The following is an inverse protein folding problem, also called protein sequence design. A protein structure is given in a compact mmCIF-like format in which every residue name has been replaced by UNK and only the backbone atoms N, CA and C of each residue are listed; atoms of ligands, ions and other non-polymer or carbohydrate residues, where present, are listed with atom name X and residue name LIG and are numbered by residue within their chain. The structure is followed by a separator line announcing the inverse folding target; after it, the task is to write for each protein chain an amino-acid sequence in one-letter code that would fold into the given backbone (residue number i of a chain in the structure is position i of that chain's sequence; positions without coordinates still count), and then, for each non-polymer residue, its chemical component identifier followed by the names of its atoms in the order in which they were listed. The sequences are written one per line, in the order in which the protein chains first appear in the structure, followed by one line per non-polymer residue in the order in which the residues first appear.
data_IF_449255061813
#
_entry.id   IF_449255061813
#
_cell.length_a   1.000
_cell.length_b   1.000
_cell.length_c   1.000
_cell.angle_alpha   90.00
_cell.angle_beta   90.00
_cell.angle_gamma   90.00
#
_symmetry.space_group_name_H-M   'P 1'
#
loop_
_entity.id
_entity.type
_entity.pdbx_description
1 polymer ?
#
# COMPACT_ATOMS: atom_id res chain seq x y z
N UNK A 1 16.87 -11.02 -9.63
CA UNK A 1 18.11 -11.29 -8.67
C UNK A 1 18.81 -10.15 -7.22
N UNK A 2 20.01 -10.88 -6.96
CA UNK A 2 20.48 -9.92 -6.07
C UNK A 2 21.41 -9.35 -6.48
N UNK A 3 21.89 -9.10 -7.80
CA UNK A 3 22.08 -8.16 -8.44
C UNK A 3 21.45 -6.97 -8.50
N UNK A 4 20.17 -6.80 -9.07
CA UNK A 4 19.38 -6.10 -9.23
C UNK A 4 18.83 -5.05 -8.08
N UNK A 5 18.96 -5.04 -6.91
CA UNK A 5 18.59 -4.64 -5.71
C UNK A 5 20.39 -4.10 -5.00
N UNK A 6 21.54 -4.59 -5.69
CA UNK A 6 22.92 -4.05 -5.03
C UNK A 6 23.09 -2.85 -5.28
N UNK A 7 23.55 -1.75 -4.41
CA UNK A 7 23.55 -0.22 -4.35
C UNK A 7 22.89 0.56 -4.40
N UNK A 8 21.59 -0.31 -3.74
CA UNK A 8 20.38 0.43 -3.12
C UNK A 8 20.49 1.08 -1.98
N UNK A 9 19.57 1.71 -1.26
CA UNK A 9 19.53 1.92 -0.10
C UNK A 9 17.94 1.89 0.42
N UNK A 10 17.38 1.74 -0.62
CA UNK A 10 15.53 2.32 -0.39
C UNK A 10 14.81 0.94 -1.67
N UNK A 11 13.69 0.61 -1.00
CA UNK A 11 12.91 -0.47 -1.89
C UNK A 11 11.74 0.22 -2.09
N UNK A 12 11.01 0.71 -2.94
CA UNK A 12 9.30 0.92 -3.04
C UNK A 12 8.73 -0.28 -3.32
N UNK A 13 7.67 -0.55 -2.71
CA UNK A 13 6.74 -1.41 -3.59
C UNK A 13 5.53 -0.85 -3.16
N UNK A 14 5.01 -0.42 -4.84
CA UNK A 14 3.82 0.02 -5.02
C UNK A 14 3.02 -0.76 -5.92
N UNK A 15 3.13 -1.85 -6.16
CA UNK A 15 2.71 -3.05 -6.64
C UNK A 15 1.05 -3.23 -6.10
N UNK A 16 0.27 -3.31 -7.10
CA UNK A 16 -1.35 -4.18 -6.79
C UNK A 16 -1.83 -3.43 -7.80
N UNK A 17 -3.01 -4.42 -7.89
CA UNK A 17 -4.50 -4.62 -8.51
C UNK A 17 -5.66 -4.52 -8.11
N UNK A 18 -6.96 -4.54 -8.88
CA UNK A 18 -7.84 -5.02 -8.37
C UNK A 18 -8.27 -6.99 -8.80
N UNK A 19 -9.27 -7.08 -8.02
CA UNK A 19 -9.65 -8.46 -8.95
C UNK A 19 -10.16 -8.25 -10.02
N UNK A 20 -10.90 -7.32 -10.89
CA UNK A 20 -11.44 -7.17 -11.87
C UNK A 20 -10.67 -6.85 -12.72
N UNK A 21 -9.53 -5.79 -12.52
CA UNK A 21 -8.09 -5.66 -13.16
C UNK A 21 -7.39 -7.20 -14.00
N UNK A 22 -7.48 -7.98 -12.72
CA UNK A 22 -6.39 -9.24 -12.80
C UNK A 22 -6.93 -9.98 -13.68
N UNK A 23 -8.37 -10.20 -13.16
CA UNK A 23 -9.30 -11.44 -14.21
C UNK A 23 -9.65 -12.38 -12.79
N UNK A 24 -8.87 -12.73 -12.55
CA UNK A 24 -8.99 -14.20 -11.49
C UNK A 24 -8.63 -13.60 -9.87
N UNK A 25 -8.83 -14.53 -9.25
CA UNK A 25 -7.88 -14.15 -7.79
C UNK A 25 -6.51 -14.89 -7.39
N UNK A 26 -6.33 -15.90 -8.65
CA UNK A 26 -5.08 -16.06 -8.57
C UNK A 26 -3.86 -15.32 -9.11
N UNK A 27 -4.85 -14.83 -10.40
CA UNK A 27 -3.95 -13.47 -10.85
C UNK A 27 -3.63 -12.04 -9.71
N UNK A 28 -4.38 -11.65 -9.50
CA UNK A 28 -4.63 -11.07 -8.01
C UNK A 28 -3.66 -11.64 -7.36
N UNK A 29 -3.36 -12.57 -6.58
CA UNK A 29 -2.11 -12.93 -5.56
C UNK A 29 -1.21 -13.30 -5.98
N UNK A 30 -0.92 -13.34 -7.39
CA UNK A 30 0.13 -13.12 -7.98
C UNK A 30 0.68 -12.23 -8.06
N UNK A 31 -0.02 -10.92 -8.27
CA UNK A 31 0.50 -9.52 -8.51
C UNK A 31 0.38 -8.67 -6.51
N UNK A 32 -0.62 -8.68 -5.99
CA UNK A 32 -0.80 -8.46 -4.60
C UNK A 32 0.34 -9.04 -3.10
N UNK A 33 0.39 -10.28 -3.69
CA UNK A 33 1.36 -11.37 -2.65
C UNK A 33 2.75 -11.41 -3.39
N UNK A 34 2.63 -12.45 -4.29
CA UNK A 34 3.79 -13.06 -5.01
C UNK A 34 5.01 -12.29 -5.30
N UNK A 35 4.67 -11.29 -6.07
CA UNK A 35 5.64 -10.14 -6.75
C UNK A 35 6.12 -9.20 -5.46
N UNK A 36 5.16 -9.09 -4.27
CA UNK A 36 5.79 -8.06 -3.84
C UNK A 36 6.54 -8.98 -2.09
N UNK A 37 5.85 -10.13 -2.12
CA UNK A 37 7.07 -11.52 -1.03
C UNK A 37 8.46 -11.35 -1.94
N UNK A 38 8.36 -11.58 -3.35
CA UNK A 38 9.73 -11.66 -3.58
C UNK A 38 10.84 -10.77 -3.74
N UNK A 39 10.51 -9.56 -3.83
CA UNK A 39 10.74 -7.83 -3.70
C UNK A 39 11.07 -7.95 -2.00
N UNK A 40 10.56 -8.51 -1.40
CA UNK A 40 10.98 -8.64 0.03
C UNK A 40 12.27 -9.43 0.39
N UNK A 41 11.75 -11.03 -0.27
CA UNK A 41 12.70 -11.59 -0.15
C UNK A 41 14.57 -11.17 -0.51
N UNK A 42 14.29 -10.42 -2.02
CA UNK A 42 15.58 -9.62 -2.62
C UNK A 42 15.79 -8.71 -1.26
N UNK A 43 15.39 -8.26 -0.72
CA UNK A 43 16.17 -7.42 -0.10
C UNK A 43 16.16 -7.42 1.69
N UNK A 44 15.74 -8.82 2.23
CA UNK A 44 15.98 -9.28 3.72
C UNK A 44 17.69 -9.38 3.33
N UNK A 45 18.28 -9.43 4.96
CA UNK A 45 19.29 -9.27 5.38
C UNK A 45 20.23 -8.28 4.71
N UNK A 46 19.40 -7.18 3.97
CA UNK A 46 20.22 -6.46 3.33
C UNK A 46 20.15 -4.77 4.32
N UNK A 47 21.09 -3.55 3.35
CA UNK A 47 21.02 -2.43 4.44
C UNK A 47 20.16 -1.54 3.61
N UNK A 48 18.69 -2.13 3.16
CA UNK A 48 17.75 -1.26 2.40
C UNK A 48 16.43 -1.33 3.16
N UNK A 49 15.86 -0.28 3.00
CA UNK A 49 14.64 0.64 3.42
C UNK A 49 13.80 0.10 2.74
N UNK A 50 12.11 -1.05 3.23
CA UNK A 50 11.30 -1.43 2.50
C UNK A 50 10.33 -0.52 2.55
N UNK A 51 9.36 -0.08 1.96
CA UNK A 51 8.55 0.70 1.63
C UNK A 51 7.19 0.18 0.88
N UNK A 52 6.42 -0.51 1.98
CA UNK A 52 4.84 -1.44 1.06
C UNK A 52 4.08 -0.70 1.01
N UNK A 53 3.04 -0.61 -0.49
CA UNK A 53 1.63 0.06 0.11
C UNK A 53 0.75 -1.21 0.24
N UNK A 54 0.47 -1.22 1.31
CA UNK A 54 -0.71 -2.66 1.17
C UNK A 54 -1.82 -1.52 1.44
N UNK A 55 -3.38 -1.73 2.36
CA UNK A 55 -4.43 -1.03 2.01
C UNK A 55 -4.88 -1.14 3.89
N UNK A 56 -5.76 -0.43 3.95
CA UNK A 56 -6.65 -0.31 5.15
C UNK A 56 -7.60 -1.58 5.41
N UNK A 57 -7.53 -2.13 6.40
CA UNK A 57 -8.07 -3.06 6.74
C UNK A 57 -7.44 -4.76 6.51
N UNK A 58 -5.96 -4.41 6.21
CA UNK A 58 -5.25 -5.58 6.05
C UNK A 58 -5.45 -6.48 7.11
N UNK A 59 -5.61 -7.45 6.85
CA UNK A 59 -5.92 -8.81 8.10
C UNK A 59 -5.62 -10.07 7.80
N UNK A 60 -4.77 -11.23 7.48
CA UNK A 60 -4.92 -12.52 6.97
C UNK A 60 -6.17 -13.10 7.69
N UNK A 61 -6.80 -12.91 8.51
CA UNK A 61 -7.64 -13.67 9.04
C UNK A 61 -8.89 -13.11 8.54
N UNK A 62 -9.21 -11.94 7.40
CA UNK A 62 -10.27 -11.51 7.04
C UNK A 62 -11.13 -11.72 5.92
N UNK A 63 -12.82 -12.11 6.19
CA UNK A 63 -13.55 -12.85 5.26
C UNK A 63 -13.18 -11.83 3.81
N UNK A 64 -12.74 -11.00 3.55
CA UNK A 64 -13.05 -9.88 2.54
C UNK A 64 -11.50 -10.48 1.95
N UNK A 65 -11.39 -11.04 0.59
CA UNK A 65 -10.05 -11.77 0.04
C UNK A 65 -9.07 -10.73 -0.28
N UNK A 66 -9.85 -9.19 -1.01
CA UNK A 66 -8.75 -8.49 -1.30
C UNK A 66 -7.93 -7.76 0.59
N UNK A 67 -8.54 -7.89 1.29
CA UNK A 67 -7.92 -7.77 2.73
C UNK A 67 -7.42 -8.55 3.36
N UNK A 68 -7.44 -9.86 2.87
CA UNK A 68 -6.83 -11.44 3.04
C UNK A 68 -5.47 -11.28 2.50
N UNK A 69 -5.50 -10.95 1.45
CA UNK A 69 -4.57 -11.31 0.44
C UNK A 69 -3.25 -10.11 1.51
N UNK A 70 -3.70 -8.64 1.59
CA UNK A 70 -2.74 -7.60 1.88
C UNK A 70 -2.59 -7.97 3.39
N UNK A 71 -3.33 -8.30 4.55
CA UNK A 71 -2.95 -8.98 5.59
C UNK A 71 -1.78 -10.17 5.28
N UNK A 72 -1.66 -11.31 4.78
CA UNK A 72 -0.92 -11.94 4.11
C UNK A 72 -0.06 -11.68 3.80
N UNK A 73 0.51 -11.05 2.72
CA UNK A 73 1.86 -9.91 2.66
C UNK A 73 2.10 -9.20 3.93
N UNK A 74 1.54 -8.54 4.76
CA UNK A 74 2.10 -7.82 5.71
C UNK A 74 2.62 -8.91 6.82
N UNK A 75 1.67 -9.85 6.95
CA UNK A 75 2.53 -10.92 8.06
C UNK A 75 3.36 -11.60 7.42
N UNK A 76 3.77 -12.17 6.33
CA UNK A 76 4.94 -12.45 5.23
C UNK A 76 6.15 -12.05 5.92
N UNK A 77 6.20 -10.39 5.32
CA UNK A 77 7.04 -9.38 5.35
C UNK A 77 7.41 -9.09 6.95
N UNK A 78 6.72 -9.03 8.02
CA UNK A 78 6.70 -8.59 8.84
C UNK A 78 7.89 -10.08 9.80
N UNK A 79 7.54 -10.96 9.22
CA UNK A 79 8.66 -12.31 9.87
C UNK A 79 9.59 -12.51 9.24
N UNK A 80 10.00 -11.40 7.86
CA UNK A 80 11.45 -11.90 7.31
C UNK A 80 12.29 -10.69 8.27
N UNK A 81 13.29 -11.25 8.49
CA UNK A 81 14.71 -10.07 8.52
C UNK A 81 14.91 -8.84 7.72
N UNK A 82 14.11 -8.00 7.93
CA UNK A 82 13.87 -7.03 6.88
C UNK A 82 14.84 -5.64 8.23
N UNK A 83 16.18 -4.77 8.05
CA UNK A 83 16.49 -4.04 8.89
C UNK A 83 15.69 -2.99 9.08
N UNK A 84 15.13 -1.90 7.81
CA UNK A 84 14.03 -1.12 8.21
C UNK A 84 12.91 -1.81 7.04
N UNK A 85 11.61 -1.29 7.80
CA UNK A 85 9.91 -1.15 7.19
C UNK A 85 9.45 -0.47 7.65
N UNK A 86 8.86 -0.01 5.86
CA UNK A 86 7.49 1.15 6.68
C UNK A 86 6.28 0.55 5.64
N UNK A 87 5.45 0.30 6.32
CA UNK A 87 3.82 -0.48 5.67
C UNK A 87 2.65 1.03 5.66
N UNK A 88 2.61 1.46 4.21
CA UNK A 88 1.33 2.21 4.17
C UNK A 88 -0.12 1.36 3.89
N UNK A 89 -1.23 2.04 5.14
CA UNK A 89 -2.30 1.44 4.84
C UNK A 89 -3.60 2.59 4.33
N UNK A 90 -3.06 3.15 2.83
CA UNK A 90 -4.51 3.59 2.53
C UNK A 90 -6.01 2.99 2.56
N UNK A 91 -6.82 4.00 2.54
CA UNK A 91 -7.85 3.74 1.94
C UNK A 91 -8.05 3.81 0.54
N UNK A 92 -9.53 4.28 0.30
CA UNK A 92 -9.21 4.75 -1.48
C UNK A 92 -8.59 5.63 -2.15
N UNK A 93 -7.68 5.31 -2.95
CA UNK A 93 -6.57 5.77 -3.59
C UNK A 93 -7.61 6.59 -5.06
N UNK A 94 -7.37 7.87 -4.85
CA UNK A 94 -7.91 8.78 -5.86
C UNK A 94 -6.59 9.64 -7.02
N UNK A 95 -6.59 8.84 -8.02
CA UNK A 95 -5.53 9.00 -8.68
C UNK A 95 -5.77 10.30 -10.00
N UNK A 96 -4.99 10.92 -10.29
CA UNK A 96 -5.71 11.97 -11.73
C UNK A 96 -5.50 11.83 -13.23
N UNK A 97 -5.39 10.41 -13.16
CA UNK A 97 -5.04 9.91 -14.58
C UNK A 97 -5.66 8.72 -14.83
N UNK A 98 -5.69 7.60 -13.57
CA UNK A 98 -6.61 6.32 -14.33
C UNK A 98 -8.34 5.76 -14.04
N UNK A 99 -8.54 5.74 -15.30
CA UNK A 99 -10.07 5.63 -15.81
C UNK A 99 -11.29 5.51 -14.71
N UNK A 100 -11.66 7.07 -15.00
CA UNK A 100 -13.51 7.16 -14.97
C UNK A 100 -14.20 5.74 -15.07
N UNK A 101 -14.07 4.55 -15.98
CA UNK A 101 -14.48 3.90 -16.47
C UNK A 101 -14.31 2.83 -15.04
N UNK A 102 -13.65 2.73 -13.94
CA UNK A 102 -13.57 1.79 -13.21
C UNK A 102 -13.95 2.53 -11.69
N UNK A 103 -14.39 3.54 -11.79
CA UNK A 103 -14.81 4.13 -10.55
C UNK A 103 -17.04 4.16 -10.97
N UNK A 104 -17.16 3.56 -11.94
CA UNK A 104 -18.17 4.57 -12.68
C UNK A 104 -20.05 3.20 -12.00
N UNK A 105 -19.10 2.13 -11.79
CA UNK A 105 -20.07 1.38 -10.68
C UNK A 105 -20.86 1.32 -9.29
N UNK A 106 -19.56 2.02 -8.27
CA UNK A 106 -19.53 2.09 -6.96
C UNK A 106 -19.74 3.53 -6.40
N UNK A 107 -19.15 4.60 -7.03
CA UNK A 107 -18.20 5.36 -5.79
C UNK A 107 -18.25 7.18 -6.21
N UNK A 108 -18.87 7.22 -7.34
CA UNK A 108 -18.94 8.91 -7.74
C UNK A 108 -19.76 9.46 -6.66
N UNK A 109 -21.20 9.18 -6.50
CA UNK A 109 -22.18 10.11 -6.16
C UNK A 109 -22.23 9.91 -5.01
N UNK A 110 -21.17 8.69 -4.27
CA UNK A 110 -21.14 8.44 -2.63
C UNK A 110 -20.13 9.38 -2.23
N UNK A 111 -19.24 9.93 -2.96
CA UNK A 111 -17.92 10.36 -2.93
C UNK A 111 -18.35 11.71 -2.39
N UNK A 112 -18.67 12.70 -4.06
CA UNK A 112 -19.24 13.98 -3.58
C UNK A 112 -20.30 14.44 -2.17
N UNK A 113 -21.32 13.55 -2.25
CA UNK A 113 -21.67 13.84 -1.00
C UNK A 113 -21.04 13.69 0.30
N UNK A 114 -20.11 12.88 -0.05
CA UNK A 114 -18.95 12.67 1.64
C UNK A 114 -18.21 14.02 1.81
N UNK A 115 -17.58 14.26 0.94
CA UNK A 115 -16.26 15.55 0.51
C UNK A 115 -16.53 17.15 1.08
N UNK A 116 -18.02 16.93 0.89
CA UNK A 116 -18.96 18.49 0.78
C UNK A 116 -19.59 18.53 2.33
N UNK A 117 -19.75 17.21 3.32
CA UNK A 117 -20.02 17.35 4.23
C UNK A 117 -19.16 16.58 5.31
N UNK A 118 -18.07 16.40 5.31
CA UNK A 118 -16.75 16.14 5.88
C UNK A 118 -15.54 16.31 5.69
N UNK A 119 -14.83 18.11 6.10
CA UNK A 119 -13.72 18.71 5.85
C UNK A 119 -12.58 17.82 6.70
N UNK A 120 -12.85 17.21 7.78
CA UNK A 120 -12.12 16.80 8.86
C UNK A 120 -11.80 15.40 8.32
N UNK A 121 -10.26 14.86 8.63
CA UNK A 121 -10.10 13.73 8.08
C UNK A 121 -10.70 12.61 9.06
N UNK A 122 -10.88 11.67 8.48
CA UNK A 122 -11.30 10.15 8.90
C UNK A 122 -10.87 8.91 8.65
N UNK A 123 -11.24 7.96 9.25
CA UNK A 123 -10.05 6.93 9.17
C UNK A 123 -10.67 6.17 7.56
N UNK A 124 -11.87 5.99 6.84
CA UNK A 124 -12.30 5.84 5.59
C UNK A 124 -12.08 7.01 4.41
N UNK A 125 -11.73 8.47 5.17
CA UNK A 125 -11.70 9.25 3.97
C UNK A 125 -10.21 8.85 2.58
N UNK A 126 -10.95 8.84 1.35
CA UNK A 126 -9.87 8.56 0.18
C UNK A 126 -8.57 9.60 0.33
N UNK A 127 -7.50 9.36 0.00
CA UNK A 127 -6.02 9.66 0.14
C UNK A 127 -5.53 10.05 -1.21
N UNK A 128 -5.63 10.76 -1.59
CA UNK A 128 -4.67 11.04 -2.91
C UNK A 128 -3.25 10.03 -3.35
N UNK A 129 -3.21 9.93 -4.70
CA UNK A 129 -2.00 9.27 -4.75
C UNK A 129 -0.59 10.09 -4.34
N UNK A 130 -0.95 11.35 -4.40
CA UNK A 130 0.29 12.49 -4.42
C UNK A 130 0.26 12.78 -2.84
N UNK A 131 -0.47 12.26 -2.25
CA UNK A 131 -0.59 12.44 -0.86
C UNK A 131 0.13 11.44 -0.09
N UNK A 132 -0.31 9.95 -0.23
CA UNK A 132 0.24 8.57 -0.25
C UNK A 132 2.19 8.96 -1.04
N UNK A 133 2.38 9.35 -1.95
CA UNK A 133 3.60 9.23 -2.44
C UNK A 133 4.40 10.20 -1.49
N UNK A 134 4.17 11.56 -1.41
CA UNK A 134 4.72 12.13 -0.60
C UNK A 134 5.04 11.45 0.97
N UNK A 135 3.92 10.48 1.99
CA UNK A 135 4.20 10.42 2.78
C UNK A 135 5.72 9.41 2.79
N UNK A 136 5.27 8.84 1.57
CA UNK A 136 6.38 7.13 1.59
C UNK A 136 7.65 8.41 1.22
N UNK A 137 7.65 9.19 0.41
CA UNK A 137 9.32 10.15 0.24
C UNK A 137 9.74 10.60 1.80
N UNK A 138 8.78 11.05 2.48
CA UNK A 138 8.92 11.45 3.66
C UNK A 138 9.40 10.44 4.73
N UNK A 139 9.06 9.33 4.88
CA UNK A 139 9.29 7.96 5.28
C UNK A 139 10.74 7.26 4.87
N UNK A 140 10.74 7.36 3.72
CA UNK A 140 12.12 6.98 3.63
C UNK A 140 13.30 8.06 3.97
N UNK A 141 13.25 9.13 4.14
CA UNK A 141 13.71 9.97 4.63
C UNK A 141 14.46 10.14 6.10
N UNK A 142 12.87 10.02 6.82
CA UNK A 142 12.82 10.01 8.36
C UNK A 142 12.95 9.22 9.35
N UNK A 143 12.59 8.08 8.59
CA UNK A 143 12.14 7.21 9.61
C UNK A 143 13.55 6.79 10.17
N UNK A 144 13.37 6.34 11.82
CA UNK A 144 14.48 5.93 11.86
C UNK A 144 14.09 4.07 12.45
N UNK A 145 12.76 4.02 13.33
CA UNK A 145 12.44 2.78 13.29
C UNK A 145 12.77 1.65 12.49
N UNK A 146 13.29 0.21 13.22
CA UNK A 146 13.00 -0.75 12.29
C UNK A 146 11.87 -1.38 12.04
N UNK A 147 10.69 -0.80 12.06
CA UNK A 147 9.42 -1.08 11.75
C UNK A 147 8.47 -0.11 12.13
N UNK A 148 7.81 0.54 11.01
CA UNK A 148 6.74 1.35 11.78
C UNK A 148 5.41 1.27 10.31
N UNK A 149 4.22 1.14 11.23
CA UNK A 149 2.97 1.33 10.04
C UNK A 149 2.29 2.56 9.89
N UNK A 150 1.90 2.84 8.52
CA UNK A 150 1.24 4.24 8.34
C UNK A 150 0.01 3.88 8.20
N UNK A 151 -1.00 4.58 9.33
CA UNK A 151 -2.53 3.98 9.05
C UNK A 151 -3.22 5.44 7.98
N UNK A 152 -4.04 5.29 7.64
CA UNK A 152 -4.69 6.37 6.49
C UNK A 152 -4.99 7.33 7.02
N UNK A 153 -4.89 7.74 8.50
CA UNK A 153 -5.09 9.49 9.19
C UNK A 153 -3.68 10.15 8.86
N UNK A 154 -2.58 9.38 9.07
CA UNK A 154 -1.33 9.67 8.74
C UNK A 154 -0.48 10.55 7.90
N UNK A 155 -1.28 9.48 6.98
CA UNK A 155 -1.41 10.22 5.23
C UNK A 155 -1.99 11.02 4.90
N UNK A 156 -2.83 11.37 5.20
CA UNK A 156 -4.15 12.43 5.17
C UNK A 156 -3.25 14.05 5.86
N UNK A 157 -2.65 13.59 6.81
CA UNK A 157 -1.90 14.98 7.59
C UNK A 157 -0.67 15.64 6.57
N UNK A 158 -0.23 14.91 5.83
CA UNK A 158 0.98 15.00 4.79
C UNK A 158 0.83 16.18 4.14
N UNK A 159 0.96 17.30 3.86
CA UNK A 159 0.46 18.21 2.87
C UNK A 159 1.22 18.03 1.64
#
# INVERSE_FOLDING_TARGET
NDEDVNGHTHAFSCLGTTIKVAGSRQAFYAVDYEINAHLADLVQDKHIHLLLVSALGANANSPIFYNKVKGQLEDYIESLEIEKLSIFRPSLLIGKRSDVRFIEDLGQSLFKLIENKFQKPFKYKPVTAEQLAHTMVVAALTQIEAFKRYDNLSIQQTR
#
